data_IF_725831734746
#
_entry.id   IF_725831734746
#
_cell.length_a   1.000
_cell.length_b   1.000
_cell.length_c   1.000
_cell.angle_alpha   90.00
_cell.angle_beta   90.00
_cell.angle_gamma   90.00
#
_symmetry.space_group_name_H-M   'P 1'
#
loop_
_entity.id
_entity.type
_entity.pdbx_description
1 polymer ?
#
# COMPACT_ATOMS: atom_id res chain seq x y z
N UNK A 1 -15.76 3.74 6.29
CA UNK A 1 -14.06 4.82 5.82
C UNK A 1 -15.03 6.08 4.85
N UNK A 2 -14.70 6.93 4.58
CA UNK A 2 -15.15 8.15 3.96
C UNK A 2 -13.93 8.21 2.80
N UNK A 3 -14.14 7.53 2.02
CA UNK A 3 -13.00 7.03 1.12
C UNK A 3 -12.73 8.39 -0.26
N UNK A 4 -14.25 9.48 -0.23
CA UNK A 4 -13.73 10.46 -0.97
C UNK A 4 -12.73 11.47 -0.51
N UNK A 5 -12.67 11.63 1.05
CA UNK A 5 -11.95 12.06 1.69
C UNK A 5 -10.42 11.50 1.47
N UNK A 6 -9.90 10.15 1.35
CA UNK A 6 -8.75 9.53 1.45
C UNK A 6 -8.63 9.32 0.02
N UNK A 7 -8.93 9.47 -0.69
CA UNK A 7 -8.37 9.37 -2.28
C UNK A 7 -7.68 10.59 -2.87
N UNK A 8 -8.17 11.23 -2.30
CA UNK A 8 -7.35 12.75 -2.33
C UNK A 8 -5.58 12.91 -1.78
N UNK A 9 -5.77 12.18 -0.56
CA UNK A 9 -4.45 11.89 -0.38
C UNK A 9 -3.79 11.05 -0.77
N UNK A 10 -4.22 9.90 -1.61
CA UNK A 10 -3.71 9.32 -2.63
C UNK A 10 -2.98 9.77 -3.99
N UNK A 11 -4.09 10.33 -4.16
CA UNK A 11 -3.47 11.10 -5.47
C UNK A 11 -2.16 11.77 -5.59
N UNK A 12 -2.04 12.54 -4.22
CA UNK A 12 -0.84 13.47 -4.12
C UNK A 12 0.09 12.72 -3.96
N UNK A 13 0.28 11.41 -3.34
CA UNK A 13 1.38 10.58 -2.82
C UNK A 13 1.78 10.21 -3.94
N UNK A 14 0.70 9.75 -5.08
CA UNK A 14 1.42 8.96 -6.34
C UNK A 14 2.13 9.60 -7.41
N UNK A 15 1.92 10.92 -7.51
CA UNK A 15 2.54 11.91 -8.67
C UNK A 15 4.14 11.86 -7.81
N UNK A 16 4.31 12.04 -6.47
CA UNK A 16 5.91 11.87 -5.94
C UNK A 16 6.52 10.70 -6.14
N UNK A 17 5.85 9.70 -6.59
CA UNK A 17 6.84 8.24 -6.60
C UNK A 17 6.58 8.40 -8.06
N UNK A 18 6.02 8.62 -9.57
CA UNK A 18 6.22 8.86 -10.57
C UNK A 18 7.13 9.83 -11.26
N UNK A 19 7.06 10.46 -10.88
CA UNK A 19 8.10 11.17 -10.48
C UNK A 19 9.58 11.31 -10.32
N UNK A 20 9.75 10.33 -9.63
CA UNK A 20 11.38 9.56 -8.96
C UNK A 20 11.97 10.54 -7.83
N UNK A 21 10.68 11.62 -7.43
CA UNK A 21 11.17 12.43 -6.06
C UNK A 21 11.46 11.99 -4.83
N UNK A 22 10.78 10.43 -4.84
CA UNK A 22 10.55 9.74 -3.40
C UNK A 22 10.70 8.47 -3.88
N UNK A 23 11.37 7.58 -3.21
CA UNK A 23 11.28 5.85 -3.22
C UNK A 23 9.77 5.46 -2.84
N UNK A 24 9.53 3.88 -3.65
CA UNK A 24 8.50 3.78 -3.70
C UNK A 24 8.07 3.23 -2.27
N UNK A 25 8.81 3.53 -0.86
CA UNK A 25 8.58 2.89 0.46
C UNK A 25 7.94 4.61 0.69
N UNK A 26 9.60 4.95 0.59
CA UNK A 26 8.90 6.86 0.97
C UNK A 26 7.37 7.15 1.25
N UNK A 27 7.09 7.04 0.04
CA UNK A 27 6.06 7.38 -0.41
C UNK A 27 4.66 6.89 0.38
N UNK A 28 4.80 5.08 -0.28
CA UNK A 28 3.75 4.64 0.68
C UNK A 28 3.49 4.92 2.55
N UNK A 29 4.72 5.46 2.91
CA UNK A 29 4.86 5.66 4.77
C UNK A 29 4.43 6.90 4.58
N UNK A 30 4.74 7.84 3.77
CA UNK A 30 3.89 8.77 4.24
C UNK A 30 2.25 8.96 3.81
N UNK A 31 1.89 8.00 2.54
CA UNK A 31 0.64 8.05 2.70
C UNK A 31 -0.41 7.27 3.64
N UNK A 32 0.32 6.57 4.49
CA UNK A 32 0.02 5.57 5.25
C UNK A 32 0.07 6.75 6.50
N UNK A 33 1.15 7.35 6.68
CA UNK A 33 0.76 8.35 7.69
C UNK A 33 -0.02 9.50 7.77
N UNK A 34 -0.32 9.98 6.36
CA UNK A 34 -1.42 11.02 6.08
C UNK A 34 -2.73 10.08 6.37
N UNK A 35 -3.16 9.16 5.96
CA UNK A 35 -4.35 8.60 5.97
C UNK A 35 -4.98 8.31 7.47
N UNK A 36 -3.59 7.79 8.16
CA UNK A 36 -4.00 7.90 9.40
C UNK A 36 -4.21 9.29 10.49
N UNK A 37 -3.23 10.16 10.07
CA UNK A 37 -3.65 11.48 10.73
C UNK A 37 -4.81 11.61 10.42
N UNK A 38 -5.76 11.66 9.17
CA UNK A 38 -6.85 12.38 9.05
C UNK A 38 -8.38 11.01 9.21
N UNK A 39 -7.86 9.61 9.50
CA UNK A 39 -8.81 8.93 10.32
C UNK A 39 -8.83 9.29 11.65
N UNK A 40 -7.79 9.33 12.15
CA UNK A 40 -7.75 10.16 13.26
C UNK A 40 -8.79 10.87 14.09
N UNK A 41 -8.61 12.42 12.63
CA UNK A 41 -9.67 13.55 13.20
C UNK A 41 -11.15 13.08 13.13
N UNK A 42 -11.45 12.06 11.92
CA UNK A 42 -12.66 11.57 12.06
C UNK A 42 -12.88 10.56 12.98
N UNK A 43 -12.38 10.05 13.75
CA UNK A 43 -12.29 9.17 14.90
C UNK A 43 -12.99 10.06 16.13
N UNK A 44 -12.04 11.41 16.44
CA UNK A 44 -12.23 12.52 16.93
C UNK A 44 -13.42 12.94 16.86
N UNK A 45 -14.13 13.54 15.80
CA UNK A 45 -15.27 14.24 15.16
C UNK A 45 -16.53 12.90 15.63
N UNK A 46 -16.53 12.20 15.21
CA UNK A 46 -17.64 10.72 16.12
C UNK A 46 -17.80 10.74 17.09
N UNK A 47 -16.69 10.80 18.06
CA UNK A 47 -16.87 10.71 19.36
C UNK A 47 -17.15 11.47 19.93
N UNK A 48 -16.77 13.21 19.49
CA UNK A 48 -17.06 13.72 20.17
C UNK A 48 -18.95 14.46 19.57
N UNK A 49 -19.15 14.31 18.85
CA UNK A 49 -20.83 14.92 17.86
C UNK A 49 -20.95 13.76 17.42
N UNK A 50 -20.93 12.31 17.09
CA UNK A 50 -21.77 11.52 16.74
C UNK A 50 -21.87 11.92 14.81
N UNK A 51 -20.57 12.32 14.16
CA UNK A 51 -20.57 13.09 13.14
C UNK A 51 -20.86 11.42 12.10
N UNK A 52 -19.88 10.46 12.44
CA UNK A 52 -20.53 9.24 11.59
C UNK A 52 -21.29 8.39 12.11
N UNK A 53 -22.25 8.64 13.08
CA UNK A 53 -23.54 7.98 13.70
C UNK A 53 -22.54 6.81 14.75
N UNK A 54 -21.33 6.83 15.41
CA UNK A 54 -20.44 5.89 15.85
C UNK A 54 -19.92 4.88 15.07
N UNK A 55 -20.01 4.79 13.81
CA UNK A 55 -19.77 3.87 12.55
C UNK A 55 -18.09 4.80 11.86
N UNK A 56 -17.87 5.51 12.48
CA UNK A 56 -16.62 6.49 12.39
C UNK A 56 -15.15 5.32 12.33
N UNK A 57 -14.20 5.58 11.51
CA UNK A 57 -13.03 4.99 11.52
C UNK A 57 -12.44 5.15 13.18
N UNK A 58 -11.68 3.83 13.22
CA UNK A 58 -10.89 3.59 14.63
C UNK A 58 -9.62 3.51 14.81
N UNK A 59 -8.87 4.01 15.24
CA UNK A 59 -7.32 3.66 14.65
C UNK A 59 -6.64 2.78 15.55
N UNK A 60 -6.17 1.27 15.14
CA UNK A 60 -5.27 0.43 15.68
C UNK A 60 -3.79 1.40 16.62
N UNK A 61 -3.40 0.65 17.45
CA UNK A 61 -2.26 0.52 17.91
C UNK A 61 -1.25 0.48 16.84
N UNK A 62 0.16 1.76 16.57
CA UNK A 62 1.13 0.73 15.64
C UNK A 62 1.89 0.10 15.97
N UNK A 63 1.84 -0.99 15.02
CA UNK A 63 2.54 -2.08 14.99
C UNK A 63 3.70 -2.09 14.03
N UNK A 64 5.05 -2.65 14.65
CA UNK A 64 6.16 -2.61 14.00
C UNK A 64 6.08 -3.48 12.48
N UNK A 65 6.64 -3.16 11.46
CA UNK A 65 5.94 -3.98 10.11
C UNK A 65 6.72 -5.78 9.91
N UNK A 66 7.23 -5.66 10.74
CA UNK A 66 7.66 -7.32 10.83
C UNK A 66 6.36 -8.02 11.41
N UNK A 67 5.53 -7.35 11.91
CA UNK A 67 4.31 -8.10 12.67
C UNK A 67 3.51 -8.36 11.31
N UNK A 68 3.58 -7.38 10.45
CA UNK A 68 2.71 -7.77 8.97
C UNK A 68 3.03 -8.60 7.83
N UNK A 69 4.96 -8.30 7.81
CA UNK A 69 5.48 -9.22 6.90
C UNK A 69 5.35 -10.48 6.83
N UNK A 70 5.11 -11.22 5.62
CA UNK A 70 5.66 -12.70 5.12
C UNK A 70 4.11 -13.50 6.11
N UNK A 71 3.10 -12.53 6.42
CA UNK A 71 1.84 -13.31 6.71
C UNK A 71 1.35 -13.66 5.34
N UNK A 72 0.61 -15.23 4.90
CA UNK A 72 0.02 -15.64 4.28
C UNK A 72 -0.39 -14.69 3.05
N UNK A 73 -1.63 -13.71 3.45
CA UNK A 73 -2.17 -13.10 2.43
C UNK A 73 -1.63 -11.61 2.82
N UNK A 74 -0.64 -11.49 3.65
CA UNK A 74 0.04 -10.33 4.03
C UNK A 74 1.43 -9.58 3.04
N UNK A 75 1.58 -8.24 3.09
CA UNK A 75 2.20 -7.42 2.79
C UNK A 75 3.88 -8.65 2.29
N UNK A 76 4.73 -8.82 1.24
CA UNK A 76 5.97 -9.14 1.25
C UNK A 76 7.00 -8.27 1.64
N UNK A 77 7.85 -8.91 2.08
CA UNK A 77 9.37 -8.10 2.77
C UNK A 77 9.95 -7.93 1.39
N UNK A 78 10.69 -6.86 1.03
CA UNK A 78 11.79 -6.13 0.42
C UNK A 78 12.66 -7.02 -0.26
N UNK A 79 12.60 -7.52 -1.47
CA UNK A 79 14.21 -8.39 -1.89
C UNK A 79 14.92 -7.65 -2.41
N UNK A 80 16.37 -8.61 -1.94
CA UNK A 80 17.71 -8.09 -2.25
C UNK A 80 17.72 -7.84 -3.95
N UNK A 81 16.84 -8.38 -4.68
CA UNK A 81 16.79 -8.15 -6.11
C UNK A 81 15.55 -7.92 -6.54
N UNK A 82 14.58 -6.70 -6.87
CA UNK A 82 13.26 -6.75 -7.21
C UNK A 82 13.73 -6.25 -9.05
N UNK A 83 14.62 -6.66 -9.03
CA UNK A 83 15.20 -6.11 -10.87
C UNK A 83 16.29 -6.71 -11.88
N UNK A 84 16.11 -8.44 -11.34
CA UNK A 84 16.71 -9.13 -11.80
C UNK A 84 16.90 -8.45 -13.48
N UNK A 85 18.67 -8.95 -13.68
CA UNK A 85 18.54 -8.39 -15.43
C UNK A 85 18.09 -9.77 -16.47
N UNK A 86 17.12 -8.98 -17.09
CA UNK A 86 16.36 -9.89 -18.46
C UNK A 86 17.55 -10.81 -19.37
N UNK A 87 16.74 -12.25 -19.33
CA UNK A 87 17.14 -13.29 -20.00
C UNK A 87 16.80 -13.06 -20.99
N UNK A 88 17.32 -13.58 -22.70
CA UNK A 88 17.00 -13.76 -23.70
C UNK A 88 16.57 -15.56 -23.93
N UNK A 89 15.28 -15.86 -23.93
CA UNK A 89 15.59 -16.96 -24.47
C UNK A 89 14.25 -17.25 -25.59
N UNK A 90 14.91 -18.59 -26.74
CA UNK A 90 14.23 -18.78 -27.73
C UNK A 90 12.63 -18.91 -27.34
N UNK A 91 11.92 -18.19 -28.28
CA UNK A 91 10.62 -18.39 -28.68
C UNK A 91 10.23 -19.77 -28.45
N UNK A 92 10.73 -20.95 -28.92
CA UNK A 92 10.14 -21.75 -29.59
C UNK A 92 9.82 -22.63 -27.74
N UNK A 93 11.49 -22.38 -27.43
CA UNK A 93 11.33 -22.71 -25.61
C UNK A 93 10.49 -22.24 -24.94
N UNK A 94 9.90 -20.83 -25.17
CA UNK A 94 8.69 -20.07 -24.11
C UNK A 94 7.33 -20.76 -24.39
N UNK A 95 7.00 -20.96 -25.69
CA UNK A 95 6.05 -21.76 -26.18
C UNK A 95 6.14 -23.24 -25.41
N UNK A 96 6.83 -23.67 -25.31
CA UNK A 96 7.09 -24.97 -24.70
C UNK A 96 6.62 -25.30 -23.38
N UNK A 97 7.53 -24.37 -22.67
CA UNK A 97 7.18 -23.47 -21.05
C UNK A 97 5.98 -23.21 -20.99
N UNK A 98 4.83 -22.36 -21.68
CA UNK A 98 3.77 -22.08 -21.50
C UNK A 98 3.18 -23.16 -21.50
N UNK A 99 3.25 -24.11 -22.64
CA UNK A 99 1.90 -24.67 -22.61
C UNK A 99 2.21 -26.10 -21.61
N UNK A 100 3.35 -26.37 -21.40
CA UNK A 100 3.28 -27.29 -20.17
C UNK A 100 2.92 -27.15 -18.40
N UNK A 101 2.65 -25.46 -18.60
CA UNK A 101 3.10 -24.45 -17.35
C UNK A 101 0.89 -24.49 -16.89
N UNK A 102 0.78 -25.11 -17.92
CA UNK A 102 -1.21 -25.09 -17.56
C UNK A 102 -1.71 -26.77 -17.73
#
# INVERSE_FOLDING_TARGET
>A
PDYPKLAQIWWQQIGDVNSGAFTPQEAMDRLAEEMDITMARMQQADEASGVYGGCGPRLNEPKDPGEWLGKADGPKAKLDNEKPQGETIAYDELIKRWTEAN
#
